data_IF_083722012112
#
_entry.id   IF_083722012112
#
_cell.length_a   1.000
_cell.length_b   1.000
_cell.length_c   1.000
_cell.angle_alpha   90.00
_cell.angle_beta   90.00
_cell.angle_gamma   90.00
#
_symmetry.space_group_name_H-M   'P 1'
#
loop_
_entity.id
_entity.type
_entity.pdbx_description
1 polymer ?
#
# COMPACT_ATOMS: atom_id res chain seq x y z
N UNK A 1 -6.19 7.30 -6.94
CA UNK A 1 -5.88 8.20 -5.47
C UNK A 1 -5.54 6.92 -4.44
N UNK A 2 -5.07 7.40 -3.20
CA UNK A 2 -4.49 6.44 -2.39
C UNK A 2 -5.65 5.95 -1.96
N UNK A 3 -6.21 4.62 -1.32
CA UNK A 3 -7.18 3.67 -0.41
C UNK A 3 -7.38 5.19 0.69
N UNK A 4 -8.47 5.68 1.32
CA UNK A 4 -9.01 5.92 2.61
C UNK A 4 -8.61 5.02 3.35
N UNK A 5 -8.24 5.97 4.71
CA UNK A 5 -7.53 4.51 5.78
C UNK A 5 -8.28 4.81 6.78
N UNK A 6 -9.14 3.56 7.11
CA UNK A 6 -9.91 3.73 8.60
C UNK A 6 -8.82 3.14 10.05
N UNK A 7 -8.34 3.76 10.98
CA UNK A 7 -8.09 3.09 12.59
C UNK A 7 -9.08 2.97 13.29
N UNK A 8 -8.97 1.66 13.23
CA UNK A 8 -10.33 1.32 14.53
C UNK A 8 -8.96 0.86 15.61
N UNK A 9 -9.55 1.90 16.91
CA UNK A 9 -8.49 2.44 18.40
C UNK A 9 -9.50 2.18 19.37
N UNK A 10 -9.13 1.13 20.70
CA UNK A 10 -9.52 0.95 21.64
C UNK A 10 -8.92 0.34 22.72
N UNK A 11 -9.27 0.01 24.36
CA UNK A 11 -8.91 -0.30 25.16
C UNK A 11 -8.70 -2.09 24.54
N UNK A 12 -7.91 -2.47 25.10
CA UNK A 12 -8.03 -4.52 24.82
C UNK A 12 -9.55 -4.96 25.37
N UNK A 13 -9.96 -5.79 24.93
CA UNK A 13 -11.08 -7.34 24.45
C UNK A 13 -12.68 -5.64 24.44
N UNK A 14 -12.51 -4.82 23.87
CA UNK A 14 -13.83 -4.44 23.67
C UNK A 14 -14.52 -4.89 22.23
N UNK A 15 -13.99 -6.08 21.59
CA UNK A 15 -14.26 -6.75 20.10
C UNK A 15 -13.79 -5.47 19.26
N UNK A 16 -12.83 -5.19 18.81
CA UNK A 16 -11.96 -4.45 17.57
C UNK A 16 -11.29 -5.04 16.89
N UNK A 17 -11.06 -6.34 17.02
CA UNK A 17 -10.58 -7.11 15.72
C UNK A 17 -11.94 -8.15 15.36
N UNK A 18 -13.05 -8.22 16.40
CA UNK A 18 -14.17 -8.66 15.64
C UNK A 18 -14.65 -7.74 15.12
N UNK A 19 -14.88 -6.76 15.30
CA UNK A 19 -15.66 -5.65 14.78
C UNK A 19 -14.59 -5.59 13.27
N UNK A 20 -13.45 -5.33 13.05
CA UNK A 20 -12.41 -5.70 12.01
C UNK A 20 -12.96 -6.85 11.15
N UNK A 21 -12.86 -7.79 11.54
CA UNK A 21 -13.37 -9.15 10.78
C UNK A 21 -14.69 -9.32 10.14
N UNK A 22 -16.13 -8.58 10.99
CA UNK A 22 -17.05 -8.02 10.46
C UNK A 22 -17.08 -7.49 9.26
N UNK A 23 -16.10 -6.43 9.46
CA UNK A 23 -16.44 -5.33 8.45
C UNK A 23 -15.50 -5.96 7.20
N UNK A 24 -14.38 -6.35 6.80
CA UNK A 24 -13.47 -6.65 6.25
C UNK A 24 -14.30 -8.05 5.58
N UNK A 25 -15.05 -8.12 5.74
CA UNK A 25 -15.42 -9.47 5.39
C UNK A 25 -15.10 -10.76 5.69
N UNK A 26 -14.65 -11.58 4.76
CA UNK A 26 -13.58 -12.95 4.05
C UNK A 26 -12.40 -12.41 3.97
N UNK A 27 -12.03 -11.04 3.07
CA UNK A 27 -11.02 -10.60 2.25
C UNK A 27 -9.87 -10.25 3.60
N UNK A 28 -9.10 -11.18 3.96
CA UNK A 28 -8.09 -10.53 5.21
C UNK A 28 -6.86 -10.77 4.11
N UNK A 29 -6.63 -9.80 3.54
CA UNK A 29 -5.24 -9.52 3.12
C UNK A 29 -4.05 -9.79 4.02
N UNK A 30 -3.17 -10.20 4.05
CA UNK A 30 -1.84 -10.52 4.76
C UNK A 30 -2.15 -11.11 6.50
N UNK A 31 -2.19 -12.02 6.30
CA UNK A 31 -1.60 -12.60 7.82
C UNK A 31 -0.37 -13.90 7.81
N UNK A 32 0.85 -12.98 7.80
CA UNK A 32 1.65 -13.74 7.72
C UNK A 32 2.29 -14.68 9.08
N UNK A 33 1.97 -15.95 8.69
CA UNK A 33 2.22 -17.35 9.82
C UNK A 33 3.36 -17.12 9.86
N UNK A 34 4.54 -16.53 10.49
CA UNK A 34 6.03 -16.63 10.90
C UNK A 34 5.77 -17.23 12.19
N UNK A 35 6.27 -18.69 12.34
CA UNK A 35 6.18 -19.02 13.93
C UNK A 35 7.20 -18.07 15.28
N UNK A 36 6.56 -17.78 16.19
CA UNK A 36 7.50 -16.82 16.99
C UNK A 36 7.29 -15.14 16.53
N UNK A 37 6.04 -14.74 16.25
CA UNK A 37 6.01 -13.50 16.24
C UNK A 37 4.77 -13.28 16.51
N UNK A 38 4.55 -12.88 18.03
CA UNK A 38 3.26 -11.58 18.69
C UNK A 38 2.09 -11.38 17.54
N UNK A 39 1.19 -11.87 17.12
CA UNK A 39 -0.10 -11.19 17.18
C UNK A 39 0.24 -9.41 16.49
N UNK A 40 0.73 -9.36 15.37
CA UNK A 40 1.38 -8.24 14.15
C UNK A 40 -0.01 -7.94 14.00
N UNK A 41 -0.73 -6.77 13.52
CA UNK A 41 -1.79 -5.75 12.69
C UNK A 41 -2.16 -6.77 11.74
N UNK A 42 -3.71 -6.59 11.46
CA UNK A 42 -4.70 -6.98 10.58
C UNK A 42 -4.55 -5.80 9.61
N UNK A 43 -4.39 -5.85 8.82
CA UNK A 43 -4.62 -5.01 7.26
C UNK A 43 -5.86 -5.25 6.62
N UNK A 44 -7.04 -4.81 6.07
CA UNK A 44 -7.91 -5.70 5.55
C UNK A 44 -8.81 -4.26 4.50
N UNK A 45 -9.29 -4.90 3.32
CA UNK A 45 -9.74 -4.09 2.52
C UNK A 45 -11.18 -4.01 2.90
N UNK A 46 -12.23 -2.79 2.96
CA UNK A 46 -13.74 -2.72 3.38
C UNK A 46 -14.25 -2.14 1.52
N UNK A 47 -15.41 -2.85 1.50
CA UNK A 47 -16.02 -2.20 0.40
C UNK A 47 -17.23 -1.71 0.67
N UNK A 48 -17.53 -0.66 0.84
CA UNK A 48 -18.90 0.03 1.11
C UNK A 48 -19.73 0.99 0.22
N UNK A 49 -21.16 0.40 -0.29
CA UNK A 49 -21.33 1.46 -1.24
C UNK A 49 -21.04 1.82 -2.61
N UNK A 50 -20.15 0.97 -3.23
CA UNK A 50 -18.92 1.14 -4.41
C UNK A 50 -17.47 2.07 -4.02
N UNK A 51 -17.54 2.15 -2.68
CA UNK A 51 -16.35 3.14 -2.62
C UNK A 51 -15.46 1.74 -1.54
N UNK A 52 -14.10 1.61 -2.30
CA UNK A 52 -13.45 0.54 -1.39
C UNK A 52 -12.11 1.43 -0.56
N UNK A 53 -11.91 1.08 0.64
CA UNK A 53 -10.92 1.44 1.40
C UNK A 53 -10.18 0.14 3.09
N UNK A 54 -8.98 0.80 3.36
CA UNK A 54 -8.43 0.50 4.03
C UNK A 54 -8.69 0.51 5.47
N UNK A 55 -8.98 -0.95 6.01
CA UNK A 55 -9.28 -0.46 7.69
C UNK A 55 -7.66 -1.03 8.22
N UNK A 56 -7.37 -0.88 9.82
CA UNK A 56 -6.05 -1.25 10.46
C UNK A 56 -6.60 -1.35 11.99
N UNK A 57 -6.81 -2.61 12.46
CA UNK A 57 -6.85 -2.90 14.18
C UNK A 57 -5.46 -2.59 14.28
N UNK A 58 -5.54 -1.60 15.51
CA UNK A 58 -4.44 -0.85 16.06
C UNK A 58 -3.80 -2.06 17.10
N UNK A 59 -4.64 -3.26 16.97
CA UNK A 59 -4.50 -4.20 18.54
C UNK A 59 -5.31 -3.28 20.19
N UNK A 60 -5.00 -3.63 21.01
CA UNK A 60 -5.72 -2.95 22.54
C UNK A 60 -4.35 -1.86 22.84
N UNK A 61 -5.17 -0.67 23.08
CA UNK A 61 -4.28 0.18 23.37
C UNK A 61 -4.06 0.53 25.31
N UNK A 62 -3.57 0.36 26.09
CA UNK A 62 -2.95 0.62 27.29
C UNK A 62 -2.04 1.88 27.56
N UNK A 63 -2.92 2.82 28.22
CA UNK A 63 -2.55 4.28 28.31
C UNK A 63 -0.60 4.79 29.22
N UNK A 64 -0.70 3.92 30.09
CA UNK A 64 0.07 3.66 31.03
C UNK A 64 1.05 2.53 31.03
N UNK A 65 1.68 1.99 30.13
CA UNK A 65 2.42 0.60 30.09
C UNK A 65 3.04 0.67 31.05
N UNK A 66 3.48 0.04 32.16
CA UNK A 66 4.64 -0.81 32.98
C UNK A 66 5.73 -1.18 31.97
N UNK A 67 5.22 -2.09 30.89
CA UNK A 67 6.00 -2.44 30.25
C UNK A 67 6.44 -2.35 29.09
N UNK A 68 7.65 -2.51 28.76
CA UNK A 68 8.13 -2.12 27.14
C UNK A 68 7.70 -2.66 26.13
N UNK A 69 6.67 -4.03 26.14
CA UNK A 69 5.85 -3.95 24.92
C UNK A 69 4.34 -3.55 24.75
N UNK A 70 4.04 -3.11 26.20
CA UNK A 70 3.04 -2.33 25.89
C UNK A 70 3.13 -0.67 25.49
N UNK A 71 4.44 -0.49 25.97
CA UNK A 71 4.75 1.18 25.10
C UNK A 71 4.66 0.83 23.70
N UNK A 72 5.00 0.13 22.74
CA UNK A 72 5.47 -0.57 21.92
C UNK A 72 4.36 -0.70 21.46
N UNK A 73 2.42 -0.86 21.76
CA UNK A 73 1.44 -1.52 21.38
C UNK A 73 0.83 0.20 21.41
N UNK A 74 1.17 1.25 22.29
CA UNK A 74 1.12 2.28 22.27
C UNK A 74 1.40 2.91 21.19
N UNK A 75 2.88 3.17 20.80
CA UNK A 75 2.78 3.85 19.90
C UNK A 75 2.68 3.38 18.61
N UNK A 76 2.49 2.50 18.26
CA UNK A 76 2.02 1.58 17.16
C UNK A 76 0.47 2.27 16.92
N UNK A 77 -0.19 2.66 17.73
CA UNK A 77 -1.90 2.73 17.66
C UNK A 77 -1.68 4.23 17.00
N UNK A 78 -0.81 5.17 17.78
CA UNK A 78 0.03 6.18 17.57
C UNK A 78 -0.42 6.52 16.12
N UNK A 79 0.23 5.95 15.34
CA UNK A 79 0.98 6.26 13.56
C UNK A 79 -0.45 5.21 13.18
N UNK A 80 -1.04 4.51 13.46
CA UNK A 80 -2.44 4.24 12.71
C UNK A 80 -3.57 5.11 12.92
N UNK A 81 -3.65 6.13 14.16
CA UNK A 81 -4.11 7.36 14.37
C UNK A 81 -3.32 8.68 12.87
N UNK A 82 -2.33 8.45 13.00
CA UNK A 82 -1.53 9.71 12.09
C UNK A 82 -1.53 9.50 10.79
N UNK A 83 -1.53 8.39 10.31
CA UNK A 83 -1.98 7.64 9.34
C UNK A 83 -3.08 7.84 8.41
N UNK A 84 -4.36 7.40 9.39
CA UNK A 84 -5.88 7.35 9.31
C UNK A 84 -6.54 8.64 8.92
N UNK A 85 -7.78 8.42 7.66
CA UNK A 85 -8.30 9.96 7.49
C UNK A 85 -9.64 10.21 8.03
N UNK A 86 -10.03 8.88 9.08
CA UNK A 86 -10.94 8.60 10.26
C UNK A 86 -10.41 7.50 10.93
N UNK A 87 -10.93 7.64 12.20
CA UNK A 87 -10.55 6.51 13.29
C UNK A 87 -12.08 6.13 14.30
N UNK A 88 -12.43 4.86 14.06
CA UNK A 88 -12.87 4.40 14.58
C UNK A 88 -12.51 3.86 16.32
N UNK A 89 -13.59 4.63 17.33
CA UNK A 89 -13.41 3.98 18.77
C UNK A 89 -13.78 2.97 19.31
N UNK A 90 -13.26 1.98 19.41
CA UNK A 90 -14.45 0.96 19.79
C UNK A 90 -14.64 1.37 21.52
N UNK A 91 -15.44 0.97 22.19
CA UNK A 91 -16.30 0.46 23.59
C UNK A 91 -17.11 -0.17 23.49
N UNK A 92 -16.76 -0.81 24.92
CA UNK A 92 -17.77 -1.97 25.36
C UNK A 92 -18.96 -1.55 26.42
N UNK A 93 -20.26 -1.13 25.85
CA UNK A 93 -21.43 -1.42 26.66
C UNK A 93 -21.14 -1.60 28.05
N UNK A 94 -21.24 -3.06 27.91
CA UNK A 94 -21.25 -4.00 29.25
C UNK A 94 -20.24 -3.40 30.54
N UNK A 95 -19.22 -2.74 30.22
CA UNK A 95 -18.23 -2.39 30.97
C UNK A 95 -18.19 -0.79 31.78
N UNK A 96 -19.45 -0.56 30.65
CA UNK A 96 -19.67 1.00 31.24
C UNK A 96 -18.00 1.91 30.28
N UNK A 97 -18.37 3.64 30.79
CA UNK A 97 -16.93 4.07 30.75
C UNK A 97 -15.96 3.86 31.55
N UNK A 98 -14.47 3.42 31.17
CA UNK A 98 -13.32 3.50 31.88
C UNK A 98 -12.73 4.62 31.89
N UNK A 99 -11.73 4.96 32.75
CA UNK A 99 -10.75 5.27 32.92
C UNK A 99 -9.40 5.00 31.43
N UNK A 100 -9.67 4.04 31.10
CA UNK A 100 -8.60 3.76 30.09
C UNK A 100 -9.37 4.11 28.81
N UNK A 101 -10.84 4.75 28.51
CA UNK A 101 -11.57 4.96 27.38
C UNK A 101 -11.09 6.34 27.23
N UNK A 102 -11.25 6.89 28.87
CA UNK A 102 -11.06 8.36 28.52
C UNK A 102 -9.77 8.95 28.65
N UNK A 103 -8.59 7.84 28.66
CA UNK A 103 -7.31 8.31 28.35
C UNK A 103 -7.20 8.44 27.34
N UNK A 104 -7.89 7.13 26.15
CA UNK A 104 -7.92 7.19 24.60
C UNK A 104 -8.37 8.28 24.01
N UNK A 105 -9.57 8.40 24.65
CA UNK A 105 -10.62 9.69 24.20
C UNK A 105 -9.66 11.09 23.85
N UNK A 106 -8.94 10.75 25.11
CA UNK A 106 -8.08 12.04 25.69
C UNK A 106 -7.04 12.23 24.39
N UNK A 107 -6.07 11.07 24.74
CA UNK A 107 -5.06 10.89 22.83
C UNK A 107 -5.77 11.54 21.77
N UNK A 108 -7.14 10.70 21.57
CA UNK A 108 -7.60 11.35 20.06
C UNK A 108 -8.16 12.41 19.77
N UNK A 109 -9.09 13.14 20.46
CA UNK A 109 -9.13 14.87 20.80
C UNK A 109 -7.55 15.23 20.12
N UNK A 110 -6.77 15.33 20.86
CA UNK A 110 -5.29 15.75 20.37
C UNK A 110 -4.65 15.73 18.62
N UNK A 111 -5.27 14.28 18.59
CA UNK A 111 -5.02 13.84 17.11
C UNK A 111 -5.63 15.05 16.11
N UNK A 112 -6.77 15.88 15.77
CA UNK A 112 -7.85 16.50 15.24
C UNK A 112 -8.14 15.50 14.13
N UNK A 113 -8.03 14.98 13.97
CA UNK A 113 -8.96 13.78 13.43
C UNK A 113 -10.20 13.41 13.04
N UNK A 114 -10.75 12.93 12.61
CA UNK A 114 -12.46 12.80 12.54
C UNK A 114 -12.53 11.49 13.58
N UNK A 115 -13.45 11.31 14.58
CA UNK A 115 -13.62 10.49 15.18
C UNK A 115 -15.23 9.82 15.02
N UNK A 116 -15.09 8.42 15.23
CA UNK A 116 -16.59 7.94 15.40
C UNK A 116 -16.32 7.17 16.20
N UNK A 117 -17.05 7.13 17.52
CA UNK A 117 -17.38 6.22 18.71
C UNK A 117 -18.17 5.15 18.79
N UNK A 118 -17.87 3.67 18.62
CA UNK A 118 -18.79 2.45 18.29
C UNK A 118 -19.29 2.25 19.39
N UNK A 119 -19.91 2.01 20.16
CA UNK A 119 -20.48 1.84 21.27
C UNK A 119 -20.79 -0.36 21.17
N UNK A 120 -20.03 -0.96 21.47
CA UNK A 120 -20.16 -2.14 21.10
C UNK A 120 -20.37 -3.09 22.05
N UNK A 121 -21.09 -4.21 21.77
CA UNK A 121 -22.13 -5.50 21.91
C UNK A 121 -23.04 -4.55 22.63
N UNK A 122 -23.80 -4.47 22.04
CA UNK A 122 -25.07 -3.62 21.84
C UNK A 122 -26.04 -4.87 21.22
N UNK A 123 -26.19 -6.24 21.84
CA UNK A 123 -26.41 -7.37 21.15
C UNK A 123 -28.16 -7.87 20.96
N UNK A 124 -28.61 -6.27 21.12
CA UNK A 124 -30.71 -6.28 21.81
C UNK A 124 -31.08 -5.83 20.86
N UNK A 125 -31.50 -6.60 19.38
CA UNK A 125 -32.29 -5.91 18.66
C UNK A 125 -33.54 -5.33 18.87
N UNK A 126 -33.71 -3.94 18.86
CA UNK A 126 -34.78 -3.19 18.74
C UNK A 126 -35.20 -2.55 19.98
N UNK A 127 -34.11 -2.58 21.02
CA UNK A 127 -33.98 -1.83 22.19
C UNK A 127 -32.73 -0.94 22.48
N UNK A 128 -33.34 0.15 22.70
CA UNK A 128 -32.33 1.40 22.61
C UNK A 128 -31.56 1.29 24.06
N UNK A 129 -30.57 0.66 24.24
CA UNK A 129 -29.55 0.27 25.79
C UNK A 129 -29.43 1.65 26.43
N UNK A 130 -29.84 2.35 27.22
CA UNK A 130 -29.79 3.71 28.07
C UNK A 130 -28.54 3.81 28.15
N UNK A 131 -27.82 2.70 28.42
CA UNK A 131 -26.30 2.75 29.16
C UNK A 131 -25.21 3.49 28.03
N UNK A 132 -25.73 3.62 26.56
CA UNK A 132 -24.68 4.09 25.27
C UNK A 132 -24.93 5.35 26.08
N UNK A 133 -25.93 5.91 26.32
CA UNK A 133 -25.57 7.54 26.40
C UNK A 133 -24.63 8.07 27.61
N UNK A 134 -24.06 7.12 28.53
CA UNK A 134 -23.07 7.37 29.16
C UNK A 134 -21.82 7.93 28.65
N UNK A 135 -21.72 7.00 27.13
CA UNK A 135 -20.33 7.38 26.38
C UNK A 135 -20.16 8.67 25.78
N UNK A 136 -21.65 9.38 25.73
CA UNK A 136 -21.28 11.13 25.30
C UNK A 136 -20.70 11.76 26.45
N UNK A 137 -20.21 11.14 27.49
CA UNK A 137 -19.10 11.90 28.19
C UNK A 137 -18.04 11.81 28.03
N UNK A 138 -17.61 11.53 27.12
CA UNK A 138 -16.09 10.71 26.47
C UNK A 138 -15.59 12.31 25.93
N UNK A 139 -16.97 13.16 25.46
CA UNK A 139 -16.70 14.27 24.28
C UNK A 139 -15.83 14.01 22.62
N UNK A 140 -16.03 13.21 22.23
CA UNK A 140 -15.61 12.94 21.07
C UNK A 140 -16.84 12.06 20.14
N UNK A 141 -16.57 12.73 18.46
CA UNK A 141 -16.86 12.36 17.84
C UNK A 141 -19.12 11.56 17.90
N UNK A 142 -19.46 11.09 16.38
CA UNK A 142 -20.63 10.73 16.76
C UNK A 142 -20.63 9.33 16.76
N UNK A 143 -21.76 9.11 18.09
CA UNK A 143 -21.87 7.82 18.45
C UNK A 143 -23.01 6.75 17.97
N UNK A 144 -22.47 5.52 17.71
CA UNK A 144 -23.06 4.49 16.99
C UNK A 144 -23.32 3.27 17.59
N UNK A 145 -24.14 2.61 18.12
CA UNK A 145 -24.54 1.64 18.47
C UNK A 145 -24.23 0.20 17.88
N UNK A 146 -23.43 -0.55 18.24
CA UNK A 146 -22.65 -1.79 17.22
C UNK A 146 -22.80 -3.36 18.01
N UNK A 147 -22.68 -4.05 17.24
CA UNK A 147 -22.92 -5.72 17.73
C UNK A 147 -21.85 -5.86 16.85
N UNK A 148 -20.70 -6.45 16.56
CA UNK A 148 -19.17 -7.00 16.10
C UNK A 148 -19.99 -7.92 15.72
N UNK A 149 -20.68 -9.24 16.79
CA UNK A 149 -21.15 -10.47 16.42
C UNK A 149 -22.53 -10.39 15.41
N UNK A 150 -23.25 -9.38 15.88
CA UNK A 150 -24.27 -9.50 14.98
C UNK A 150 -24.54 -9.10 13.86
N UNK A 151 -23.42 -7.58 13.66
CA UNK A 151 -23.39 -6.95 12.44
C UNK A 151 -23.97 -5.50 12.66
N UNK A 152 -24.40 -5.68 13.75
CA UNK A 152 -26.33 -4.26 13.87
C UNK A 152 -25.03 -3.07 13.76
N UNK A 153 -25.70 -2.17 13.45
CA UNK A 153 -25.17 -0.72 13.80
C UNK A 153 -23.42 -0.54 12.37
N UNK A 154 -23.02 -1.43 12.16
CA UNK A 154 -21.84 -1.31 11.08
C UNK A 154 -22.21 -0.41 10.07
N UNK A 155 -23.82 -0.25 9.36
CA UNK A 155 -24.08 0.26 8.21
C UNK A 155 -23.81 1.42 8.34
N UNK A 156 -24.62 2.04 9.39
CA UNK A 156 -24.45 3.58 9.66
C UNK A 156 -23.08 4.22 9.63
N UNK A 157 -21.97 3.24 10.72
CA UNK A 157 -20.94 3.46 11.29
C UNK A 157 -20.07 3.81 9.90
N UNK A 158 -20.01 3.00 9.06
CA UNK A 158 -19.42 3.04 7.65
C UNK A 158 -20.01 3.83 6.50
N UNK A 159 -21.35 3.95 6.95
CA UNK A 159 -22.05 5.27 5.80
C UNK A 159 -21.42 6.48 6.36
N UNK A 160 -20.85 6.65 7.54
CA UNK A 160 -20.24 7.93 7.90
C UNK A 160 -18.54 8.09 8.11
N UNK A 161 -18.32 6.90 8.35
CA UNK A 161 -16.76 7.15 7.39
C UNK A 161 -16.84 7.54 6.06
N UNK A 162 -17.21 6.95 5.16
CA UNK A 162 -17.88 7.09 4.05
C UNK A 162 -17.44 9.00 3.27
N UNK A 163 -18.59 9.92 4.47
CA UNK A 163 -18.45 10.91 4.73
C UNK A 163 -17.12 11.82 5.02
N UNK A 164 -16.27 11.15 5.91
CA UNK A 164 -15.02 11.60 6.20
C UNK A 164 -13.88 11.50 4.76
N UNK A 165 -14.50 10.68 3.73
CA UNK A 165 -13.01 10.44 3.08
C UNK A 165 -13.27 11.36 2.04
N UNK A 166 -12.04 12.24 1.15
CA UNK A 166 -12.36 13.07 0.34
C UNK A 166 -13.19 12.49 -0.66
N UNK A 167 -13.67 13.88 -1.26
CA UNK A 167 -14.83 13.48 -2.37
C UNK A 167 -14.36 13.08 -3.77
N UNK A 168 -14.49 12.11 -3.84
CA UNK A 168 -13.98 11.22 -5.43
C UNK A 168 -13.83 12.61 -6.64
N UNK A 169 -12.61 12.95 -6.49
CA UNK A 169 -12.73 13.74 -8.00
C UNK A 169 -12.65 13.16 -9.10
N UNK A 170 -13.47 12.69 -10.01
CA UNK A 170 -13.58 12.38 -11.32
C UNK A 170 -12.42 12.86 -12.16
N UNK A 171 -11.84 11.57 -12.44
CA UNK A 171 -10.22 11.99 -13.27
C UNK A 171 -10.59 12.87 -14.15
N UNK A 172 -10.30 14.00 -13.89
CA UNK A 172 -10.05 15.30 -14.67
C UNK A 172 -8.81 15.79 -14.61
N UNK A 173 -8.10 15.39 -15.69
CA UNK A 173 -6.62 15.95 -15.54
C UNK A 173 -5.67 14.89 -14.75
N UNK A 174 -5.12 14.01 -15.31
CA UNK A 174 -3.16 13.48 -15.05
C UNK A 174 -3.02 14.67 -14.05
N UNK A 175 -2.52 14.55 -12.93
CA UNK A 175 -1.55 15.63 -11.67
C UNK A 175 -0.58 14.93 -12.70
N UNK A 176 -0.08 16.30 -13.19
CA UNK A 176 1.68 16.60 -13.59
C UNK A 176 2.47 16.08 -12.48
N UNK A 177 1.46 15.66 -11.25
CA UNK A 177 3.05 15.38 -10.43
C UNK A 177 3.36 13.52 -9.73
N UNK A 178 4.27 13.50 -10.37
CA UNK A 178 4.35 12.00 -9.68
C UNK A 178 4.79 11.52 -8.79
N UNK A 179 3.61 10.58 -7.80
CA UNK A 179 3.60 10.07 -6.45
C UNK A 179 4.69 9.46 -6.27
N UNK A 180 6.10 9.36 -5.58
CA UNK A 180 7.01 8.54 -5.46
C UNK A 180 7.55 8.13 -3.81
N UNK A 181 7.40 6.62 -3.37
CA UNK A 181 7.95 6.63 -2.39
C UNK A 181 9.14 5.72 -2.42
N UNK A 182 9.47 6.02 -1.23
CA UNK A 182 11.40 5.49 -1.00
C UNK A 182 11.04 4.07 0.29
N UNK A 183 11.27 2.92 -0.20
CA UNK A 183 11.06 1.82 0.59
C UNK A 183 12.70 1.22 0.29
N UNK A 184 12.85 -0.01 1.47
CA UNK A 184 13.76 -0.44 1.67
C UNK A 184 14.35 -0.70 3.06
N UNK A 185 15.37 -1.52 3.65
CA UNK A 185 15.43 -2.10 5.03
C UNK A 185 16.06 -0.40 5.87
N UNK A 186 16.28 -0.84 7.17
CA UNK A 186 16.79 0.37 7.86
C UNK A 186 18.00 0.43 7.36
N UNK A 187 18.75 1.55 7.58
CA UNK A 187 20.11 2.36 7.20
C UNK A 187 20.86 1.66 6.04
N UNK A 188 20.21 1.26 4.88
CA UNK A 188 19.48 1.61 3.37
C UNK A 188 19.91 2.81 2.44
N UNK A 189 20.08 4.19 3.26
CA UNK A 189 20.55 5.01 2.84
C UNK A 189 19.24 6.02 2.42
N UNK A 190 17.63 5.70 2.82
CA UNK A 190 16.71 6.34 2.55
C UNK A 190 16.41 7.79 2.32
N UNK A 191 16.90 7.73 4.14
CA UNK A 191 17.56 9.64 4.40
C UNK A 191 17.93 10.33 3.68
N UNK A 192 19.63 9.51 3.45
CA UNK A 192 20.07 10.56 2.43
C UNK A 192 20.08 10.55 1.05
N UNK A 193 19.32 9.36 0.24
CA UNK A 193 18.91 9.98 -0.73
C UNK A 193 17.84 11.15 -0.94
N UNK A 194 16.66 11.52 0.10
CA UNK A 194 16.22 12.06 -0.45
C UNK A 194 16.31 13.16 0.24
N UNK A 195 17.53 13.31 0.87
CA UNK A 195 18.03 14.63 1.28
C UNK A 195 18.67 14.77 -0.14
N UNK A 196 19.10 14.50 -0.23
CA UNK A 196 20.69 14.56 -1.96
C UNK A 196 19.31 14.96 -3.02
N UNK A 197 17.98 14.59 -2.82
CA UNK A 197 17.33 14.78 -4.07
C UNK A 197 16.61 16.10 -3.61
N UNK A 198 16.58 17.03 -2.23
CA UNK A 198 15.79 17.90 -1.54
C UNK A 198 17.05 18.83 -1.98
N UNK A 199 18.20 18.60 -1.44
CA UNK A 199 19.55 19.90 -1.62
C UNK A 199 19.75 20.04 -2.93
N UNK A 200 19.42 19.85 -3.96
CA UNK A 200 19.94 20.09 -5.30
C UNK A 200 18.94 21.33 -5.11
N UNK A 201 19.93 22.50 -5.66
CA UNK A 201 19.69 24.03 -5.46
C UNK A 201 18.23 24.62 -6.62
N UNK A 202 17.76 23.79 -6.96
CA UNK A 202 16.32 23.94 -7.74
C UNK A 202 15.34 23.65 -7.09
N UNK A 203 15.43 23.16 -5.97
CA UNK A 203 14.09 23.29 -5.03
C UNK A 203 12.84 23.87 -4.78
N UNK A 204 11.66 24.09 -5.74
CA UNK A 204 11.11 24.92 -5.47
C UNK A 204 9.77 23.91 -4.00
N UNK A 205 9.94 24.10 -3.02
CA UNK A 205 9.38 23.74 -1.87
C UNK A 205 7.99 24.97 -1.87
N UNK A 206 6.98 24.61 -2.84
CA UNK A 206 5.92 25.38 -2.80
C UNK A 206 4.71 24.80 -1.49
N UNK A 207 4.52 25.61 -0.39
CA UNK A 207 3.20 25.46 0.04
C UNK A 207 2.10 25.86 -1.02
N UNK A 208 1.66 24.64 -1.98
CA UNK A 208 0.60 25.39 -2.64
C UNK A 208 -0.47 25.10 -1.62
N UNK A 209 -1.44 26.29 -1.46
CA UNK A 209 -2.46 26.49 -0.81
C UNK A 209 -3.55 25.95 -1.58
N UNK A 210 -3.91 24.90 -0.49
CA UNK A 210 -4.54 24.40 -1.05
C UNK A 210 -4.76 22.42 -0.89
N UNK A 211 -3.26 22.24 -0.67
CA UNK A 211 -3.15 20.40 -0.19
C UNK A 211 -3.18 20.42 1.32
N UNK A 212 -3.49 21.07 2.06
CA UNK A 212 -3.41 21.15 3.70
C UNK A 212 -3.49 19.48 4.45
N UNK A 213 -3.32 18.92 3.14
CA UNK A 213 -3.19 17.27 3.82
C UNK A 213 -2.52 16.54 4.53
N UNK A 214 -0.88 16.69 3.79
CA UNK A 214 0.24 16.05 4.54
C UNK A 214 1.55 17.01 4.58
N UNK A 215 1.74 17.49 5.56
CA UNK A 215 2.78 17.92 6.49
C UNK A 215 3.89 17.53 6.05
N UNK A 216 3.82 16.30 5.69
CA UNK A 216 4.80 14.59 5.37
C UNK A 216 5.81 14.37 4.40
N UNK A 217 4.61 14.71 3.58
CA UNK A 217 5.34 14.90 1.81
C UNK A 217 6.16 15.92 1.60
N UNK A 218 7.32 15.74 0.39
CA UNK A 218 8.10 16.45 -0.19
C UNK A 218 8.04 16.61 -1.73
N UNK A 219 7.73 17.74 -2.24
CA UNK A 219 7.13 18.36 -4.20
C UNK A 219 8.48 18.41 -3.83
N UNK A 220 8.95 18.00 -5.55
CA UNK A 220 10.08 18.76 -6.20
C UNK A 220 9.69 18.90 -7.56
N UNK A 221 10.58 19.63 -7.86
CA UNK A 221 9.78 19.70 -9.55
C UNK A 221 11.75 20.05 -10.32
N UNK A 222 11.56 19.53 -11.43
CA UNK A 222 13.34 19.99 -11.86
C UNK A 222 12.91 20.35 -13.92
N UNK A 223 13.59 20.16 -14.11
CA UNK A 223 13.57 20.10 -16.09
C UNK A 223 13.20 19.05 -16.42
N UNK A 224 12.96 18.03 -15.27
CA UNK A 224 12.06 16.23 -16.39
C UNK A 224 10.96 16.37 -15.61
N UNK A 225 9.89 17.29 -14.73
CA UNK A 225 9.00 16.93 -14.31
C UNK A 225 8.43 17.54 -12.55
N UNK A 226 7.47 16.97 -12.14
CA UNK A 226 7.04 17.40 -10.99
C UNK A 226 6.98 16.01 -10.13
N UNK A 227 7.42 16.15 -8.91
CA UNK A 227 7.57 14.60 -8.27
C UNK A 227 6.79 15.10 -6.55
N UNK A 228 6.31 14.23 -5.66
CA UNK A 228 6.06 14.18 -5.01
C UNK A 228 6.74 12.99 -3.94
N UNK A 229 7.63 13.24 -3.17
CA UNK A 229 7.88 11.97 -2.19
C UNK A 229 7.71 12.22 -1.00
N UNK A 230 7.02 10.83 -0.85
CA UNK A 230 5.87 10.69 -0.29
C UNK A 230 6.54 10.24 1.25
N UNK A 231 5.65 10.45 2.68
CA UNK A 231 6.37 10.23 3.74
C UNK A 231 7.63 10.56 4.49
N UNK A 232 7.77 11.72 4.01
CA UNK A 232 9.25 12.35 3.98
C UNK A 232 9.63 12.57 5.88
N UNK A 233 8.54 12.98 6.32
CA UNK A 233 8.82 13.42 7.85
C UNK A 233 9.34 12.50 8.91
N UNK A 234 8.50 11.53 8.51
CA UNK A 234 9.30 9.63 8.68
C UNK A 234 10.75 9.56 8.56
N UNK A 235 11.20 10.08 7.49
CA UNK A 235 12.52 9.93 6.94
C UNK A 235 13.30 11.00 7.68
N UNK A 236 13.04 12.04 7.81
CA UNK A 236 13.91 13.15 8.80
C UNK A 236 13.50 12.93 10.06
N UNK A 237 12.78 12.88 10.74
CA UNK A 237 12.81 11.92 12.12
C UNK A 237 13.82 11.17 12.52
N UNK A 238 14.15 9.92 11.72
CA UNK A 238 15.15 9.43 11.80
C UNK A 238 16.27 9.34 12.16
N UNK A 239 16.83 10.60 12.58
CA UNK A 239 18.58 11.17 12.50
C UNK A 239 18.60 11.22 13.97
N UNK A 240 18.01 10.66 14.99
CA UNK A 240 17.90 10.84 16.54
C UNK A 240 17.78 9.58 17.30
N UNK A 241 17.27 8.61 16.66
CA UNK A 241 16.67 7.31 17.69
C UNK A 241 16.86 6.34 17.59
N UNK A 242 17.55 5.15 18.42
CA UNK A 242 18.26 3.77 18.19
C UNK A 242 16.49 2.58 18.12
N UNK A 243 17.29 1.98 17.26
CA UNK A 243 16.79 -0.03 17.39
C UNK A 243 15.12 -0.02 17.78
N UNK A 244 14.55 0.54 18.38
CA UNK A 244 13.06 -0.27 18.99
C UNK A 244 12.03 -0.31 17.07
N UNK A 245 12.89 0.62 15.85
CA UNK A 245 12.01 1.16 15.25
C UNK A 245 11.46 0.43 13.92
N UNK A 246 12.51 -1.09 13.91
CA UNK A 246 12.29 -1.63 12.66
C UNK A 246 11.09 -2.22 12.07
N UNK A 247 10.35 -2.49 13.21
CA UNK A 247 8.34 -3.19 12.72
C UNK A 247 7.78 -1.51 12.16
N UNK A 248 8.27 -0.50 12.85
CA UNK A 248 7.49 1.01 12.02
C UNK A 248 7.88 1.56 10.95
N UNK A 249 9.27 0.84 10.46
CA UNK A 249 9.42 1.05 8.69
C UNK A 249 8.27 0.67 8.09
N UNK A 250 7.60 -0.76 8.09
CA UNK A 250 7.12 -1.43 7.39
C UNK A 250 5.57 -0.61 7.57
N UNK A 251 5.12 -0.22 8.50
CA UNK A 251 3.71 -0.03 8.33
C UNK A 251 3.54 1.61 7.29
N UNK A 252 4.58 2.46 7.81
CA UNK A 252 4.79 3.73 6.60
C UNK A 252 5.24 2.65 5.26
N UNK A 253 6.37 2.26 5.20
CA UNK A 253 6.77 1.82 3.58
C UNK A 253 5.19 1.06 2.96
N UNK A 254 4.40 0.16 3.67
CA UNK A 254 3.24 0.04 3.01
C UNK A 254 2.32 1.53 2.60
N UNK A 255 1.90 2.17 3.87
CA UNK A 255 1.53 3.49 3.28
C UNK A 255 1.71 4.09 1.90
N UNK A 256 3.15 4.31 2.05
CA UNK A 256 3.81 4.85 1.00
C UNK A 256 3.61 4.24 0.12
N UNK A 257 3.78 2.68 -0.44
CA UNK A 257 3.80 2.01 -1.42
C UNK A 257 1.99 2.38 -2.03
N UNK A 258 1.14 2.37 -1.06
CA UNK A 258 -0.10 2.62 -1.54
C UNK A 258 -0.43 3.85 -2.04
N UNK A 259 0.17 4.88 -1.41
CA UNK A 259 -0.16 6.11 -2.15
C UNK A 259 1.11 6.58 -3.47
N UNK A 260 1.87 5.80 -4.09
CA UNK A 260 2.75 5.78 -4.73
C UNK A 260 2.32 5.54 -6.11
N UNK A 261 2.63 5.91 -7.25
CA UNK A 261 3.15 5.92 -8.45
C UNK A 261 4.09 4.86 -9.01
N UNK A 262 5.11 5.39 -8.22
CA UNK A 262 6.55 4.64 -8.43
C UNK A 262 7.41 5.03 -6.98
N UNK A 263 7.43 2.89 -7.07
CA UNK A 263 8.56 2.66 -5.35
C UNK A 263 9.93 2.95 -5.93
N UNK A 264 10.47 3.61 -5.26
CA UNK A 264 11.89 3.37 -5.33
C UNK A 264 12.49 2.00 -4.44
N UNK A 265 13.26 1.09 -4.50
CA UNK A 265 12.90 0.33 -3.80
C UNK A 265 14.97 0.03 -3.51
N UNK A 266 15.63 0.51 -2.61
CA UNK A 266 17.08 0.44 -1.90
C UNK A 266 17.07 -0.13 -1.41
N UNK A 267 18.46 -0.91 -1.88
CA UNK A 267 19.22 -2.13 -1.83
C UNK A 267 20.75 -1.66 -1.56
N UNK A 268 21.08 -2.48 -0.75
CA UNK A 268 22.82 -1.50 -0.13
C UNK A 268 23.62 -2.64 -0.84
N UNK A 269 24.45 -1.69 -1.76
CA UNK A 269 25.77 -2.50 -2.87
C UNK A 269 26.58 -3.51 -2.20
N UNK A 270 27.06 -3.49 -0.93
CA UNK A 270 27.58 -4.05 0.25
C UNK A 270 26.98 -5.29 0.33
N UNK A 271 25.78 -5.15 0.89
CA UNK A 271 25.39 -6.52 1.78
C UNK A 271 24.46 -7.50 0.39
N UNK A 272 24.30 -6.91 -0.78
CA UNK A 272 23.16 -7.57 -2.10
C UNK A 272 21.89 -7.55 -1.37
N UNK A 273 20.93 -8.32 -1.92
CA UNK A 273 19.98 -8.66 -1.33
C UNK A 273 19.78 -9.90 0.24
N UNK A 274 18.91 -9.01 0.51
CA UNK A 274 18.90 -9.74 2.14
C UNK A 274 17.23 -10.11 1.95
N UNK A 275 17.50 -11.08 2.85
CA UNK A 275 15.88 -11.45 2.95
C UNK A 275 14.64 -10.25 3.41
N UNK A 276 15.42 -9.51 4.17
CA UNK A 276 14.22 -8.28 4.68
C UNK A 276 14.14 -7.27 3.60
N UNK A 277 15.08 -7.25 2.51
CA UNK A 277 15.09 -6.88 0.87
C UNK A 277 13.68 -7.13 0.45
N UNK A 278 14.06 -8.51 0.63
CA UNK A 278 13.09 -9.57 -0.23
C UNK A 278 11.84 -9.25 0.08
N UNK A 279 11.62 -9.34 1.52
CA UNK A 279 9.85 -8.90 2.11
C UNK A 279 9.35 -7.36 1.65
N UNK A 280 10.63 -6.74 1.91
CA UNK A 280 9.60 -5.12 1.50
C UNK A 280 9.52 -4.81 -0.06
N UNK A 281 10.93 -5.51 -0.73
CA UNK A 281 10.16 -5.61 -1.99
C UNK A 281 9.09 -6.07 -2.61
N UNK A 282 8.64 -7.13 -2.35
CA UNK A 282 7.43 -8.10 -2.35
C UNK A 282 6.24 -6.92 -1.86
N UNK A 283 5.77 -6.13 -1.09
CA UNK A 283 4.70 -6.04 -0.92
C UNK A 283 4.48 -4.38 -2.40
N UNK A 284 5.66 -3.88 -3.18
CA UNK A 284 5.04 -3.60 -4.25
C UNK A 284 4.72 -3.73 -5.46
N UNK A 285 4.89 -5.04 -6.21
CA UNK A 285 4.10 -6.08 -6.68
C UNK A 285 2.71 -6.38 -6.05
N UNK A 286 2.98 -6.15 -4.98
CA UNK A 286 1.11 -6.95 -4.24
C UNK A 286 0.18 -5.84 -4.24
N UNK A 287 0.81 -4.76 -4.29
CA UNK A 287 -0.05 -3.62 -4.19
C UNK A 287 -0.23 -3.06 -5.36
N UNK A 288 0.48 -3.54 -6.87
CA UNK A 288 0.49 -3.93 -7.99
C UNK A 288 0.88 -2.12 -8.47
N UNK A 289 2.25 -1.86 -7.44
CA UNK A 289 2.65 -0.69 -7.98
C UNK A 289 3.81 -0.70 -8.92
N UNK A 290 4.43 0.48 -9.56
CA UNK A 290 5.25 0.43 -10.70
C UNK A 290 6.70 0.40 -9.80
N UNK A 291 8.17 -0.06 -10.01
CA UNK A 291 8.68 -0.08 -9.49
C UNK A 291 10.69 -0.12 -9.81
N UNK A 292 11.08 0.59 -9.27
CA UNK A 292 12.41 0.78 -9.19
C UNK A 292 13.78 0.46 -8.75
N UNK A 293 14.48 -0.76 -9.02
CA UNK A 293 15.31 -1.05 -7.89
C UNK A 293 16.70 -0.13 -8.07
N UNK A 294 17.16 0.34 -6.56
CA UNK A 294 18.31 1.26 -6.47
C UNK A 294 19.33 0.61 -5.60
N UNK A 295 20.59 0.93 -6.23
CA UNK A 295 21.57 0.11 -5.51
C UNK A 295 21.99 0.96 -5.02
N UNK A 296 21.91 1.35 -3.80
CA UNK A 296 22.97 2.33 -3.26
C UNK A 296 24.37 2.12 -2.69
N UNK A 297 24.81 3.29 -1.92
CA UNK A 297 26.32 3.15 -1.51
C UNK A 297 27.07 2.63 -2.97
N UNK A 298 26.94 3.17 -3.70
CA UNK A 298 27.92 2.56 -4.80
C UNK A 298 29.27 3.01 -4.64
N UNK A 299 29.37 4.27 -3.69
CA UNK A 299 30.64 4.64 -3.85
C UNK A 299 31.57 4.04 -2.37
N UNK A 300 30.77 3.00 -1.23
CA UNK A 300 31.58 2.32 -0.46
C UNK A 300 32.24 0.79 -1.43
N UNK A 301 31.16 0.23 -2.17
CA UNK A 301 32.23 -0.76 -2.94
C UNK A 301 33.52 -0.62 -3.10
N UNK A 302 34.11 -1.64 -2.43
CA UNK A 302 35.50 -1.40 -2.69
C UNK A 302 36.42 -2.52 -4.09
N UNK A 303 37.35 -2.68 -4.55
CA UNK A 303 37.63 -3.59 -5.81
C UNK A 303 36.71 -3.55 -7.18
N UNK A 304 36.60 -2.32 -7.12
CA UNK A 304 35.71 -2.31 -8.53
C UNK A 304 36.36 -2.51 -10.54
N UNK A 305 36.21 -4.12 -10.55
CA UNK A 305 36.59 -4.25 -11.73
C UNK A 305 35.50 -3.78 -13.03
N UNK A 306 35.87 -4.05 -14.23
CA UNK A 306 34.73 -3.52 -15.14
C UNK A 306 33.81 -4.38 -14.93
N UNK A 307 33.89 -5.33 -14.53
CA UNK A 307 31.96 -6.16 -14.83
C UNK A 307 31.54 -6.58 -13.29
N UNK A 308 32.03 -5.65 -12.46
CA UNK A 308 31.63 -5.58 -10.78
C UNK A 308 29.52 -5.01 -10.68
N UNK A 309 29.66 -4.39 -11.64
CA UNK A 309 28.87 -3.76 -11.87
C UNK A 309 27.24 -4.82 -12.64
N UNK A 310 27.72 -5.94 -13.37
CA UNK A 310 27.29 -6.32 -14.30
C UNK A 310 26.79 -7.55 -12.85
N UNK A 311 27.63 -8.11 -12.21
CA UNK A 311 28.10 -9.34 -11.55
C UNK A 311 26.53 -8.97 -10.47
N UNK A 312 27.01 -7.54 -9.26
CA UNK A 312 26.24 -7.04 -8.87
C UNK A 312 24.81 -7.07 -9.36
N UNK A 313 24.61 -6.76 -10.55
CA UNK A 313 23.39 -6.53 -11.12
C UNK A 313 22.36 -7.63 -11.23
N UNK A 314 23.23 -8.74 -11.67
CA UNK A 314 22.77 -10.41 -11.73
C UNK A 314 22.30 -10.83 -10.32
N UNK A 315 23.74 -10.65 -9.16
CA UNK A 315 22.95 -11.25 -7.98
C UNK A 315 21.61 -10.41 -7.76
N UNK A 316 21.65 -9.04 -7.77
CA UNK A 316 20.10 -8.12 -7.66
C UNK A 316 19.10 -8.64 -8.11
N UNK A 317 19.06 -9.37 -9.59
CA UNK A 317 18.24 -9.95 -10.11
C UNK A 317 17.98 -11.37 -9.92
N UNK A 318 18.42 -12.06 -9.57
CA UNK A 318 18.11 -13.39 -8.99
C UNK A 318 17.87 -13.29 -7.93
N UNK A 319 18.19 -12.44 -6.54
CA UNK A 319 17.68 -11.56 -5.43
C UNK A 319 15.74 -11.44 -5.62
N UNK A 320 15.76 -10.95 -6.48
CA UNK A 320 14.35 -10.49 -7.18
C UNK A 320 13.53 -10.55 -8.02
N UNK A 321 13.83 -12.27 -8.34
CA UNK A 321 13.26 -13.15 -9.62
C UNK A 321 12.09 -12.72 -10.29
N UNK A 322 11.25 -12.47 -8.87
CA UNK A 322 9.79 -11.72 -9.54
C UNK A 322 9.37 -10.76 -9.61
N UNK A 323 10.02 -9.96 -9.95
CA UNK A 323 9.94 -8.56 -10.49
C UNK A 323 11.18 -8.44 -11.16
N UNK A 324 11.02 -8.54 -12.36
CA UNK A 324 12.25 -8.47 -13.25
C UNK A 324 11.97 -7.66 -14.51
N UNK A 325 11.01 -7.39 -14.48
CA UNK A 325 10.44 -6.12 -15.06
C UNK A 325 11.37 -4.94 -14.90
N UNK A 326 11.55 -4.94 -13.01
CA UNK A 326 11.92 -3.42 -12.79
C UNK A 326 13.58 -3.08 -13.08
N UNK A 327 13.74 -2.19 -13.43
CA UNK A 327 14.90 -1.20 -13.74
C UNK A 327 15.64 -1.59 -12.42
N UNK A 328 17.44 -1.47 -13.15
CA UNK A 328 18.13 -1.09 -11.89
C UNK A 328 19.08 -0.20 -12.29
N UNK A 329 19.55 0.49 -10.92
CA UNK A 329 19.67 2.07 -11.11
C UNK A 329 20.99 1.90 -9.93
N UNK A 330 22.15 2.08 -10.38
CA UNK A 330 23.54 1.88 -9.16
C UNK A 330 23.81 3.84 -8.87
N UNK A 331 23.61 4.05 -7.58
CA UNK A 331 24.14 5.24 -7.17
C UNK A 331 24.49 5.58 -5.87
N UNK A 332 25.12 6.64 -5.71
CA UNK A 332 25.42 6.80 -4.34
C UNK A 332 24.58 7.90 -3.98
N UNK A 333 23.30 8.29 -2.49
CA UNK A 333 23.18 8.79 -1.67
C UNK A 333 23.99 9.93 -1.31
N UNK A 334 25.33 9.28 -0.66
CA UNK A 334 26.09 10.12 0.11
C UNK A 334 26.78 11.01 -1.13
N UNK A 335 27.28 10.39 -2.38
CA UNK A 335 28.16 12.04 -2.94
C UNK A 335 27.50 12.26 -3.95
N UNK A 336 25.83 12.03 -3.89
CA UNK A 336 25.36 12.30 -5.28
C UNK A 336 25.23 12.01 -6.67
N UNK A 337 26.39 10.83 -6.51
CA UNK A 337 26.73 10.00 -7.91
C UNK A 337 25.61 9.33 -8.56
N UNK A 338 25.57 9.55 -9.66
CA UNK A 338 24.14 9.45 -10.22
C UNK A 338 22.65 8.97 -9.83
N UNK A 339 22.63 10.09 -8.57
CA UNK A 339 21.29 10.46 -8.67
C UNK A 339 20.39 10.98 -9.65
N UNK A 340 21.07 12.06 -10.25
CA UNK A 340 20.05 12.58 -11.57
C UNK A 340 19.34 11.03 -12.68
N UNK A 341 20.07 10.10 -12.69
CA UNK A 341 19.44 9.21 -13.21
C UNK A 341 17.84 8.48 -13.13
N UNK A 342 17.60 8.94 -11.98
CA UNK A 342 16.36 8.40 -11.29
C UNK A 342 15.10 8.90 -11.65
N UNK A 343 15.58 10.09 -12.20
CA UNK A 343 14.50 11.04 -12.77
C UNK A 343 13.49 10.92 -13.82
N UNK A 344 14.94 10.90 -15.37
CA UNK A 344 14.12 10.13 -16.34
C UNK A 344 13.20 8.58 -16.35
N UNK A 345 14.14 7.71 -15.46
CA UNK A 345 13.71 6.58 -15.14
C UNK A 345 12.44 6.20 -14.15
N UNK A 346 12.29 7.19 -13.51
CA UNK A 346 10.50 7.63 -12.88
C UNK A 346 9.68 8.37 -13.47
N UNK A 347 9.68 8.77 -14.65
CA UNK A 347 9.51 9.34 -15.78
C UNK A 347 8.63 8.07 -17.02
N UNK A 348 9.71 7.64 -17.40
CA UNK A 348 9.47 6.52 -18.34
C UNK A 348 8.97 5.11 -17.62
N UNK A 349 8.71 4.82 -15.98
CA UNK A 349 8.45 3.70 -15.57
C UNK A 349 6.57 4.56 -15.03
N UNK A 350 6.47 5.72 -14.91
CA UNK A 350 5.27 6.43 -14.77
C UNK A 350 4.62 6.01 -16.22
N UNK A 351 5.69 6.56 -17.39
CA UNK A 351 4.52 6.60 -18.26
C UNK A 351 4.13 5.11 -19.07
N UNK A 352 4.86 4.14 -18.80
CA UNK A 352 4.67 2.70 -18.84
C UNK A 352 3.27 2.01 -18.11
N UNK A 353 3.33 2.99 -16.70
CA UNK A 353 2.12 2.14 -15.77
C UNK A 353 0.98 3.07 -16.22
N UNK A 354 0.90 4.24 -16.78
CA UNK A 354 -0.26 4.76 -17.30
C UNK A 354 -0.38 4.41 -18.67
N UNK A 355 -0.22 3.69 -19.51
CA UNK A 355 0.04 3.31 -20.87
C UNK A 355 -1.42 2.82 -21.26
N UNK A 356 -2.08 3.34 -21.87
CA UNK A 356 -3.72 2.52 -22.70
C UNK A 356 -3.23 2.20 -23.86
N UNK A 357 -3.25 0.90 -24.18
CA UNK A 357 -3.07 -0.07 -25.26
C UNK A 357 -4.49 -0.29 -25.74
N UNK A 358 -4.69 0.28 -27.35
CA UNK A 358 -5.75 -0.60 -27.81
C UNK A 358 -6.33 -1.65 -27.99
N UNK A 359 -7.46 -1.73 -27.94
CA UNK A 359 -7.95 -3.45 -28.19
C UNK A 359 -7.62 -4.03 -29.25
N UNK A 360 -7.72 -3.28 -30.77
CA UNK A 360 -7.07 -4.09 -32.17
C UNK A 360 -6.10 -4.48 -31.84
N UNK A 361 -4.86 -3.30 -30.67
CA UNK A 361 -3.09 -3.91 -31.16
C UNK A 361 -3.18 -4.91 -29.97
N UNK A 362 -3.74 -5.26 -29.08
CA UNK A 362 -4.00 -6.17 -28.12
C UNK A 362 -4.03 -7.21 -28.71
N UNK A 363 -5.45 -7.74 -30.24
CA UNK A 363 -5.68 -8.72 -30.28
C UNK A 363 -4.70 -9.11 -31.41
N UNK A 364 -4.35 -8.26 -32.19
CA UNK A 364 -3.23 -8.40 -32.90
C UNK A 364 -2.34 -9.34 -32.85
N UNK A 365 -1.62 -8.79 -31.43
CA UNK A 365 -0.62 -9.55 -30.26
C UNK A 365 -1.30 -10.90 -29.87
N UNK A 366 -2.37 -10.83 -29.40
CA UNK A 366 -2.94 -12.47 -28.77
C UNK A 366 -3.07 -13.44 -30.44
N UNK A 367 -3.50 -12.98 -31.70
CA UNK A 367 -3.36 -13.90 -32.37
C UNK A 367 -1.79 -14.12 -33.28
N UNK A 368 -1.11 -13.73 -32.48
CA UNK A 368 0.00 -13.52 -33.42
C UNK A 368 0.63 -14.78 -32.37
N UNK A 369 0.34 -14.63 -31.16
CA UNK A 369 0.95 -15.07 -29.77
C UNK A 369 0.14 -16.84 -30.09
N UNK A 370 -0.98 -16.75 -30.08
CA UNK A 370 -1.24 -18.03 -30.14
C UNK A 370 -1.45 -18.93 -31.68
N UNK A 371 -0.68 -18.15 -32.50
CA UNK A 371 -0.38 -18.73 -33.94
C UNK A 371 1.51 -19.27 -33.64
N UNK A 372 1.77 -18.83 -32.31
CA UNK A 372 3.45 -19.63 -32.54
C UNK A 372 3.27 -20.07 -31.55
N UNK A 373 2.71 -20.54 -30.52
CA UNK A 373 2.10 -21.39 -29.10
C UNK A 373 1.01 -21.42 -29.31
N UNK A 374 0.33 -22.98 -29.66
CA UNK A 374 -0.99 -23.11 -29.84
C UNK A 374 -1.31 -23.36 -28.15
N UNK A 375 -2.75 -22.26 -28.28
CA UNK A 375 -3.21 -22.74 -26.76
C UNK A 375 -3.48 -24.34 -26.30
N UNK A 376 -3.32 -24.61 -24.86
CA UNK A 376 -3.46 -26.29 -24.52
C UNK A 376 -4.69 -26.44 -24.40
N UNK A 377 -4.46 -27.79 -24.30
CA UNK A 377 -5.91 -28.60 -24.44
C UNK A 377 -5.81 -29.42 -23.23
N UNK A 378 -6.86 -29.76 -22.85
CA UNK A 378 -7.12 -31.28 -21.64
C UNK A 378 -8.05 -32.04 -21.93
N UNK A 379 -8.03 -33.39 -21.69
CA UNK A 379 -8.74 -34.77 -21.90
C UNK A 379 -9.42 -34.04 -23.39
N UNK A 380 -8.62 -34.21 -24.35
CA UNK A 380 -9.81 -33.28 -25.48
C UNK A 380 -10.49 -31.93 -25.92
N UNK A 381 -10.48 -31.49 -24.65
CA UNK A 381 -11.20 -29.83 -24.75
C UNK A 381 -9.98 -29.37 -24.98
N UNK A 382 -10.31 -28.21 -25.91
CA UNK A 382 -8.80 -27.44 -26.38
C UNK A 382 -9.52 -25.87 -25.78
N UNK A 383 -8.32 -25.09 -25.80
CA UNK A 383 -8.62 -23.75 -25.08
C UNK A 383 -8.96 -22.85 -26.35
N UNK A 384 -9.70 -22.05 -26.40
CA UNK A 384 -9.95 -21.40 -26.87
C UNK A 384 -9.96 -19.93 -26.74
N UNK A 385 -9.08 -18.96 -27.10
CA UNK A 385 -9.62 -17.46 -26.74
C UNK A 385 -9.78 -16.68 -27.72
N UNK A 386 -10.94 -15.69 -27.31
CA UNK A 386 -11.70 -14.88 -28.35
C UNK A 386 -11.36 -13.49 -28.40
N UNK A 387 -11.00 -13.09 -27.58
CA UNK A 387 -10.25 -11.46 -27.38
C UNK A 387 -9.52 -10.71 -25.84
N UNK A 388 -9.07 -10.19 -26.25
CA UNK A 388 -8.13 -9.31 -25.02
C UNK A 388 -8.69 -7.55 -25.07
N UNK A 389 -8.50 -7.41 -23.57
CA UNK A 389 -9.08 -6.14 -23.56
C UNK A 389 -8.39 -5.31 -22.27
N UNK A 390 -7.66 -4.14 -22.25
CA UNK A 390 -6.97 -3.22 -21.28
C UNK A 390 -8.14 -3.26 -20.38
N UNK A 391 -8.66 -3.06 -18.93
CA UNK A 391 -9.74 -2.85 -18.09
C UNK A 391 -9.09 -1.61 -17.56
N UNK A 392 -7.95 -1.64 -17.05
CA UNK A 392 -7.52 -0.67 -16.43
C UNK A 392 -5.74 -0.21 -16.50
N UNK A 393 -5.42 1.21 -15.90
CA UNK A 393 -3.82 1.23 -15.97
C UNK A 393 -3.59 1.25 -14.55
N UNK A 394 -2.33 1.25 -14.06
CA UNK A 394 -1.53 1.97 -12.81
C UNK A 394 -1.95 0.94 -11.88
N UNK A 395 -2.18 -0.78 -12.20
CA UNK A 395 -1.11 -1.19 -13.02
C UNK A 395 -2.04 -1.74 -14.53
N UNK A 396 -1.23 -1.44 -15.39
CA UNK A 396 -2.23 -2.23 -16.78
C UNK A 396 -2.47 -3.38 -16.03
N UNK A 397 -3.71 -3.84 -16.63
CA UNK A 397 -4.76 -4.60 -16.33
C UNK A 397 -5.39 -5.34 -17.63
N UNK A 398 -4.97 -6.49 -18.13
CA UNK A 398 -5.35 -7.06 -19.13
C UNK A 398 -6.44 -8.14 -18.90
N UNK A 399 -7.81 -8.34 -19.39
CA UNK A 399 -9.18 -8.94 -19.19
C UNK A 399 -8.71 -10.21 -20.59
N UNK A 400 -8.86 -11.62 -20.66
CA UNK A 400 -8.86 -12.11 -21.50
C UNK A 400 -9.92 -12.93 -21.69
N UNK A 401 -10.73 -13.19 -22.61
CA UNK A 401 -11.84 -14.10 -22.95
C UNK A 401 -11.81 -15.21 -23.57
N UNK A 402 -12.14 -16.36 -23.19
CA UNK A 402 -11.85 -17.65 -23.03
C UNK A 402 -13.12 -18.65 -23.05
N UNK A 403 -13.14 -20.07 -23.49
CA UNK A 403 -14.51 -20.48 -23.70
C UNK A 403 -14.12 -21.54 -22.42
N UNK A 404 -13.63 -21.42 -21.52
CA UNK A 404 -13.05 -22.51 -20.32
C UNK A 404 -11.83 -21.56 -19.69
N UNK A 405 -11.95 -21.32 -18.53
CA UNK A 405 -11.00 -20.17 -17.78
C UNK A 405 -9.84 -21.88 -17.14
N UNK A 406 -10.98 -22.94 -16.64
CA UNK A 406 -10.13 -23.99 -16.29
C UNK A 406 -8.36 -24.71 -17.11
N UNK A 407 -9.14 -24.33 -18.32
CA UNK A 407 -8.34 -24.98 -19.31
C UNK A 407 -7.01 -23.78 -19.01
N UNK A 408 -7.33 -22.71 -18.49
CA UNK A 408 -6.09 -21.68 -18.76
C UNK A 408 -4.66 -21.88 -17.72
N UNK A 409 -3.73 -22.71 -18.39
CA UNK A 409 -2.71 -23.09 -17.76
C UNK A 409 -1.86 -21.63 -16.77
N UNK A 410 -1.44 -21.76 -15.79
CA UNK A 410 -0.51 -20.48 -15.42
C UNK A 410 0.75 -19.99 -16.33
N UNK A 411 1.01 -21.04 -16.82
CA UNK A 411 2.39 -21.09 -17.90
C UNK A 411 1.86 -20.20 -19.28
N UNK A 412 0.82 -20.99 -19.68
CA UNK A 412 0.74 -19.62 -21.06
C UNK A 412 -0.06 -18.64 -20.60
N UNK A 413 -0.56 -18.61 -19.74
CA UNK A 413 -0.42 -16.55 -19.02
C UNK A 413 0.44 -16.47 -18.98
N UNK A 414 1.82 -16.53 -18.57
CA UNK A 414 2.63 -15.91 -18.35
C UNK A 414 3.65 -15.93 -19.94
N UNK A 415 2.90 -16.45 -20.73
CA UNK A 415 3.37 -16.59 -22.36
C UNK A 415 3.30 -15.27 -22.72
N UNK A 416 1.76 -15.56 -22.60
CA UNK A 416 0.77 -14.12 -23.25
C UNK A 416 1.29 -13.10 -22.89
N UNK A 417 1.59 -12.18 -21.16
CA UNK A 417 2.59 -11.64 -20.62
C UNK A 417 3.88 -11.07 -21.21
N UNK A 418 4.58 -12.17 -21.18
CA UNK A 418 5.77 -11.92 -21.78
C UNK A 418 5.79 -11.60 -23.58
N UNK A 419 4.68 -11.60 -24.12
CA UNK A 419 4.02 -11.50 -25.18
C UNK A 419 4.09 -10.20 -25.52
N UNK A 420 2.96 -9.43 -24.36
CA UNK A 420 2.52 -8.15 -24.13
C UNK A 420 4.29 -7.08 -23.84
N UNK A 421 4.41 -7.92 -23.35
CA UNK A 421 5.78 -7.13 -22.60
C UNK A 421 6.86 -7.20 -23.63
N UNK A 422 6.96 -7.99 -24.35
CA UNK A 422 8.02 -7.71 -25.67
C UNK A 422 7.61 -6.96 -26.49
N UNK A 423 6.33 -6.43 -26.82
CA UNK A 423 6.00 -5.10 -27.92
C UNK A 423 5.55 -3.76 -27.14
N UNK A 424 4.83 -3.73 -26.37
CA UNK A 424 4.88 -2.51 -24.83
C UNK A 424 6.16 -2.35 -24.61
N UNK A 425 7.40 -3.42 -24.34
CA UNK A 425 7.97 -2.47 -22.87
C UNK A 425 7.99 -3.10 -21.96
N UNK A 426 6.32 -2.02 -21.05
CA UNK A 426 5.54 -2.25 -19.73
C UNK A 426 7.01 -2.04 -18.78
N UNK A 427 8.27 -2.02 -18.81
CA UNK A 427 9.23 -1.86 -17.84
C UNK A 427 8.99 -0.75 -16.55
N UNK A 428 9.27 -1.75 -15.51
CA UNK A 428 8.89 -1.15 -14.24
C UNK A 428 7.63 -0.67 -14.16
N UNK A 429 6.58 -1.76 -14.56
CA UNK A 429 5.13 -1.73 -13.73
C UNK A 429 4.65 -3.48 -14.35
N UNK A 430 4.14 -3.70 -13.16
CA UNK A 430 3.59 -5.18 -12.88
C UNK A 430 2.32 -5.31 -13.77
N UNK A 431 2.14 -6.46 -14.39
CA UNK A 431 0.95 -6.60 -15.12
C UNK A 431 -0.33 -7.78 -14.42
N UNK A 432 -1.43 -7.31 -14.39
CA UNK A 432 -2.23 -8.07 -14.16
C UNK A 432 -3.37 -8.40 -15.27
N UNK A 433 -3.36 -9.76 -15.24
CA UNK A 433 -4.50 -10.34 -16.13
C UNK A 433 -5.38 -11.49 -15.83
N UNK A 434 -6.05 -11.26 -16.12
CA UNK A 434 -7.71 -12.06 -15.68
C UNK A 434 -8.05 -12.67 -16.44
N UNK A 435 -8.89 -13.94 -16.66
CA UNK A 435 -9.26 -15.16 -17.19
C UNK A 435 -10.37 -14.61 -16.80
N UNK A 436 -11.82 -14.48 -17.86
CA UNK A 436 -12.89 -14.76 -18.05
C UNK A 436 -13.36 -15.52 -19.12
N UNK A 437 -14.76 -16.54 -18.71
CA UNK A 437 -15.47 -17.54 -19.74
C UNK A 437 -16.65 -16.62 -20.29
N UNK A 438 -16.56 -16.76 -21.41
CA UNK A 438 -17.54 -16.40 -22.49
C UNK A 438 -19.19 -16.71 -21.89
N UNK A 439 -20.18 -15.52 -21.16
CA UNK A 439 -21.03 -15.53 -20.87
C UNK A 439 -21.33 -15.69 -19.09
N UNK A 440 -20.29 -15.28 -18.41
CA UNK A 440 -20.77 -15.08 -17.07
C UNK A 440 -20.74 -13.60 -16.98
N UNK A 441 -21.62 -13.29 -16.09
CA UNK A 441 -22.75 -12.33 -16.13
C UNK A 441 -21.62 -11.40 -14.54
N UNK A 442 -21.44 -10.13 -14.60
CA UNK A 442 -20.69 -9.56 -13.99
C UNK A 442 -21.88 -9.58 -12.60
N UNK A 443 -21.49 -10.17 -11.68
CA UNK A 443 -21.06 -10.24 -9.92
C UNK A 443 -20.68 -9.15 -9.85
#
# INVERSE_FOLDING_TARGET
MAKPLVAIVGRPNVGKSMLFNKLTGRRVSIVEDTPGVTRDRIYGDCEWCGRTFSLVDTGGIEPNPENDMLKFMRRQAEIGIELADCIVMVVDVKSGVTAADQDVATMLRKSGKPVALAVNKCDSIGYVNPDVYEFYGLGIGDLFETSAIHGHGTGDLLDWCLEQFPEEVEEEEESEVIQVAIVGKPNVGKSSLLNQILGEERVIVSNMAGTTRDAIDSYFENETGKYCFIDTAGMRRKSKVDDAIEKYSNMRSINAIERADVCLILIDANDGVTEQDTKIAGLVPDAGKAAIIVVNKWDAVEDKETNTMRDKERDVRDGLSYMPYAPVVFLSALTGQRVDRIYPLIQEVHKQNTMRITTGALNSILADATARVQPPSDKGRRLKIYYMTQASTKPPHFVIFCNDARLFHFSYQRYLENQIREVFGLQGTPVRITIRQRGDKEE
#
